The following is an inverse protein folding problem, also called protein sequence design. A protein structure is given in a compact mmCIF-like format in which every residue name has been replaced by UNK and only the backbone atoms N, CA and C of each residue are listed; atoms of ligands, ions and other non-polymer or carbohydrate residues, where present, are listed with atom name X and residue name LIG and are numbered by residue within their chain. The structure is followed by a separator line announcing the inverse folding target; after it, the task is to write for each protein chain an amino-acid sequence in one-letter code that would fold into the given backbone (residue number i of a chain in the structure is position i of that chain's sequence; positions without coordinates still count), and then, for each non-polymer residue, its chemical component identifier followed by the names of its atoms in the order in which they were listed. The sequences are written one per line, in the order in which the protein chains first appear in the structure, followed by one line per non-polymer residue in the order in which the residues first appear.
data_IF_620481257906
#
_entry.id   IF_620481257906
#
_cell.length_a   1.000
_cell.length_b   1.000
_cell.length_c   1.000
_cell.angle_alpha   90.00
_cell.angle_beta   90.00
_cell.angle_gamma   90.00
#
_symmetry.space_group_name_H-M   'P 1'
#
loop_
_entity.id
_entity.type
_entity.pdbx_description
1 polymer ?
#
# COMPACT_ATOMS: atom_id res chain seq x y z
N UNK A 1 -4.52 -10.95 -7.64
CA UNK A 1 -3.30 -10.09 -7.77
C UNK A 1 -3.77 -8.69 -7.91
N UNK A 2 -3.16 -7.62 -7.35
CA UNK A 2 -2.97 -6.41 -7.68
C UNK A 2 -3.77 -5.76 -8.63
N UNK A 3 -3.09 -6.50 -10.18
CA UNK A 3 -3.88 -5.86 -11.60
C UNK A 3 -5.16 -6.31 -11.31
N UNK A 4 -5.63 -7.63 -10.94
CA UNK A 4 -7.26 -8.00 -11.15
C UNK A 4 -7.79 -6.67 -10.21
N UNK A 5 -7.72 -6.50 -8.89
CA UNK A 5 -8.32 -5.50 -8.57
C UNK A 5 -8.19 -3.97 -9.24
N UNK A 6 -7.17 -3.74 -9.76
CA UNK A 6 -7.59 -2.75 -10.23
C UNK A 6 -8.83 -2.76 -11.64
N UNK A 7 -7.86 -3.61 -12.69
CA UNK A 7 -9.02 -3.84 -13.31
C UNK A 7 -10.52 -3.68 -13.12
N UNK A 8 -10.96 -4.75 -11.99
CA UNK A 8 -12.26 -4.32 -10.97
C UNK A 8 -12.77 -2.83 -10.59
N UNK A 9 -11.98 -2.43 -10.33
CA UNK A 9 -12.36 -1.36 -9.74
C UNK A 9 -12.01 -0.14 -11.27
N UNK A 10 -11.28 -0.31 -11.96
CA UNK A 10 -11.99 0.28 -13.34
C UNK A 10 -13.11 -0.26 -14.09
N UNK A 11 -13.22 -1.27 -14.06
CA UNK A 11 -14.94 -1.53 -14.73
C UNK A 11 -16.60 -1.03 -13.83
N UNK A 12 -15.83 -1.01 -12.37
CA UNK A 12 -17.06 0.06 -11.46
C UNK A 12 -16.98 1.40 -11.63
N UNK A 13 -16.14 1.64 -11.64
CA UNK A 13 -15.90 2.99 -12.07
C UNK A 13 -16.27 3.83 -13.33
N UNK A 14 -15.91 3.47 -14.55
CA UNK A 14 -17.00 3.12 -15.57
C UNK A 14 -18.48 3.28 -15.60
N UNK A 15 -18.97 2.85 -14.98
CA UNK A 15 -20.03 2.42 -14.73
C UNK A 15 -21.45 3.34 -13.74
N UNK A 16 -20.02 3.69 -12.52
CA UNK A 16 -20.94 4.27 -11.65
C UNK A 16 -19.33 5.60 -11.12
N UNK A 17 -19.61 6.50 -11.30
CA UNK A 17 -18.56 7.67 -10.97
C UNK A 17 -18.53 7.64 -8.98
N UNK A 18 -19.66 7.26 -8.83
CA UNK A 18 -19.26 7.27 -7.37
C UNK A 18 -17.87 6.53 -6.57
N UNK A 19 -17.99 5.67 -7.29
CA UNK A 19 -16.66 4.48 -7.05
C UNK A 19 -15.44 5.45 -7.77
N UNK A 20 -15.03 6.34 -8.38
CA UNK A 20 -13.95 6.98 -8.53
C UNK A 20 -13.04 7.37 -7.95
N UNK A 21 -13.29 7.81 -6.35
CA UNK A 21 -12.25 7.73 -5.25
C UNK A 21 -11.68 6.47 -5.54
N UNK A 22 -12.35 5.46 -4.80
CA UNK A 22 -12.31 4.14 -4.94
C UNK A 22 -10.99 3.23 -5.77
N UNK A 23 -11.30 4.02 -7.02
CA UNK A 23 -10.28 3.24 -7.89
C UNK A 23 -9.00 4.17 -7.80
N UNK A 24 -9.11 5.66 -7.70
CA UNK A 24 -8.05 6.32 -7.27
C UNK A 24 -7.35 6.19 -6.88
N UNK A 25 -7.72 5.49 -5.43
CA UNK A 25 -6.72 5.25 -4.11
C UNK A 25 -6.02 4.02 -4.29
N UNK A 26 -6.92 2.84 -5.11
CA UNK A 26 -6.14 1.42 -5.53
C UNK A 26 -4.94 1.76 -6.38
N UNK A 27 -5.12 2.92 -6.93
CA UNK A 27 -4.27 2.82 -8.48
C UNK A 27 -2.75 3.55 -7.97
N UNK A 28 -3.19 4.64 -6.50
CA UNK A 28 -2.30 5.09 -5.71
C UNK A 28 -0.99 4.22 -4.92
N UNK A 29 -1.68 3.56 -4.12
CA UNK A 29 -1.50 2.59 -3.29
C UNK A 29 -0.83 1.36 -4.10
N UNK A 30 -0.96 1.26 -5.66
CA UNK A 30 -0.25 -0.11 -6.37
C UNK A 30 0.74 0.57 -7.19
N UNK A 31 0.96 2.01 -7.11
CA UNK A 31 1.80 2.49 -8.03
C UNK A 31 3.06 2.88 -6.80
N UNK A 32 2.79 3.15 -5.76
CA UNK A 32 3.84 3.51 -4.72
C UNK A 32 4.26 2.17 -4.49
N UNK A 33 3.20 1.15 -4.09
CA UNK A 33 4.07 -0.47 -3.84
C UNK A 33 5.09 -0.84 -5.39
N UNK A 34 4.89 -0.64 -6.41
CA UNK A 34 5.68 -0.48 -7.33
C UNK A 34 7.11 -0.11 -7.28
N UNK A 35 6.84 1.22 -7.40
CA UNK A 35 7.85 2.25 -6.66
C UNK A 35 9.15 1.78 -5.76
N UNK A 36 8.30 1.82 -4.74
CA UNK A 36 8.97 1.09 -3.47
C UNK A 36 9.77 -0.19 -3.48
N UNK A 37 9.14 -1.04 -4.74
CA UNK A 37 10.40 -2.39 -5.12
C UNK A 37 10.97 -2.08 -6.15
N UNK A 38 11.22 -1.26 -7.16
CA UNK A 38 11.69 -0.51 -7.98
C UNK A 38 13.15 0.32 -7.20
N UNK A 39 12.64 0.86 -6.26
CA UNK A 39 13.84 1.90 -5.67
C UNK A 39 14.75 0.87 -4.91
N UNK A 40 14.51 -0.93 -4.31
CA UNK A 40 14.98 -1.49 -3.93
C UNK A 40 14.66 -1.89 -2.38
N UNK A 41 13.77 -0.71 -1.78
CA UNK A 41 13.34 -1.04 -0.50
C UNK A 41 12.01 -2.36 -0.08
N UNK A 42 12.73 -3.48 -0.59
CA UNK A 42 11.85 -4.71 -0.54
C UNK A 42 10.93 -4.90 0.61
N UNK A 43 11.64 -5.07 1.87
CA UNK A 43 10.86 -5.34 3.13
C UNK A 43 10.11 -3.94 3.38
N UNK A 44 10.38 -2.49 3.19
CA UNK A 44 9.02 -1.76 3.52
C UNK A 44 7.64 -1.84 2.11
N UNK A 45 8.61 -2.68 1.12
CA UNK A 45 7.12 -2.77 -0.08
C UNK A 45 6.27 -3.91 0.29
N UNK A 46 6.88 -4.86 0.96
CA UNK A 46 6.21 -5.80 1.57
C UNK A 46 5.33 -5.65 2.91
N UNK A 47 5.78 -4.77 3.51
CA UNK A 47 5.48 -4.38 4.63
C UNK A 47 4.00 -3.35 4.27
N UNK A 48 4.20 -2.17 3.34
CA UNK A 48 3.17 -1.72 2.21
C UNK A 48 2.23 -2.57 1.66
N UNK A 49 2.33 -3.36 0.84
CA UNK A 49 1.60 -4.24 0.15
C UNK A 49 0.31 -4.86 1.21
N UNK A 50 0.84 -5.82 2.42
CA UNK A 50 0.52 -6.43 2.92
C UNK A 50 -0.72 -5.48 3.73
N UNK A 51 -0.01 -4.47 4.29
CA UNK A 51 -1.60 -3.60 4.98
C UNK A 51 -2.21 -2.71 4.41
N UNK A 52 -2.02 -2.14 3.01
CA UNK A 52 -2.71 -1.33 2.27
C UNK A 52 -3.58 -2.09 0.70
N UNK A 53 -2.81 -3.01 -0.02
CA UNK A 53 -3.82 -3.79 -0.55
C UNK A 53 -4.12 -4.99 -0.23
N UNK A 54 -3.90 -5.72 1.23
CA UNK A 54 -4.39 -6.95 1.31
C UNK A 54 -5.27 -7.04 2.80
N UNK A 55 -4.75 -5.63 3.78
CA UNK A 55 -5.19 -5.11 5.25
C UNK A 55 -7.01 -4.73 4.95
N UNK A 56 -7.38 -4.87 6.35
CA UNK A 56 -8.68 -4.62 6.56
C UNK A 56 -9.01 -3.28 6.65
N UNK A 57 -10.38 -2.81 6.73
CA UNK A 57 -10.70 -1.31 6.76
C UNK A 57 -9.96 -0.92 8.14
N UNK A 58 -9.93 0.15 8.41
CA UNK A 58 -8.89 1.00 8.98
C UNK A 58 -9.14 2.65 9.75
N UNK A 59 -8.77 3.15 10.22
CA UNK A 59 -8.95 4.52 10.46
C UNK A 59 -8.41 5.31 11.44
N UNK A 60 -7.02 4.17 12.13
CA UNK A 60 -6.26 4.15 13.20
C UNK A 60 -4.96 3.92 12.68
N UNK A 61 -3.55 4.70 12.41
CA UNK A 61 -2.45 3.98 12.50
C UNK A 61 -1.74 2.90 13.63
N UNK A 62 -0.98 2.34 13.54
CA UNK A 62 -0.11 0.75 14.46
C UNK A 62 -1.06 -0.13 14.06
N UNK A 63 -1.71 -0.27 12.86
CA UNK A 63 -2.43 -1.63 12.23
C UNK A 63 -1.34 -2.29 11.46
N UNK A 64 0.00 -2.83 12.11
CA UNK A 64 1.28 -3.50 11.88
C UNK A 64 1.50 -4.66 12.48
N UNK A 65 1.39 -6.06 11.86
CA UNK A 65 1.29 -7.28 12.39
C UNK A 65 3.02 -7.26 13.04
N UNK A 66 3.36 -8.39 14.00
CA UNK A 66 4.62 -8.24 14.21
C UNK A 66 5.85 -9.39 13.17
N UNK A 67 5.23 -9.67 12.01
CA UNK A 67 5.65 -10.45 10.95
C UNK A 67 6.68 -9.52 10.49
N UNK A 68 5.87 -7.92 10.48
CA UNK A 68 7.17 -6.45 10.17
C UNK A 68 7.77 -5.89 11.26
N UNK A 69 9.00 -5.47 10.77
CA UNK A 69 10.02 -5.26 12.39
C UNK A 69 9.51 -3.44 12.10
N UNK A 70 8.82 -3.31 13.38
CA UNK A 70 8.56 -1.81 13.27
C UNK A 70 9.81 -0.93 13.27
N UNK A 71 10.86 -1.59 14.29
CA UNK A 71 11.95 -0.83 14.32
C UNK A 71 12.67 -0.45 13.04
N UNK A 72 13.47 -1.36 12.28
CA UNK A 72 13.87 -1.79 10.92
C UNK A 72 12.86 -0.45 9.83
N UNK A 73 11.91 -0.56 10.01
CA UNK A 73 11.44 0.29 8.91
C UNK A 73 11.61 1.64 9.30
N UNK A 74 11.62 2.06 10.86
CA UNK A 74 12.06 3.44 11.19
C UNK A 74 13.45 3.75 10.70
N UNK A 75 14.27 2.87 11.12
CA UNK A 75 15.76 3.14 11.05
C UNK A 75 16.40 3.36 9.77
N UNK A 76 15.43 2.74 8.38
CA UNK A 76 16.05 2.54 7.42
C UNK A 76 14.98 4.13 6.80
N UNK A 77 14.14 4.87 7.28
CA UNK A 77 13.45 5.94 6.58
C UNK A 77 14.11 6.95 7.65
N UNK A 78 14.26 6.77 9.11
CA UNK A 78 14.66 7.82 9.59
C UNK A 78 15.83 7.44 10.29
N UNK A 79 16.75 7.54 9.95
CA UNK A 79 18.34 6.95 10.66
C UNK A 79 18.18 7.91 12.07
N UNK A 80 19.08 7.70 12.76
CA UNK A 80 19.10 8.55 13.66
C UNK A 80 20.35 9.42 13.55
N UNK A 81 20.04 10.77 14.20
CA UNK A 81 20.20 12.08 13.93
C UNK A 81 21.21 12.33 15.01
N UNK A 82 23.22 11.69 14.69
CA UNK A 82 24.03 12.20 15.79
C UNK A 82 24.06 13.44 16.03
#
# INVERSE_FOLDING_TARGET
GTVGVLRAAMQVAATDEGSARLLTEQLALSAAAAELRRLGAGRIADAFVETRLAGQWRNTYGMLDSRHDARMIIDTLYPPTN
#
